data_IF_517952354701
#
_entry.id   IF_517952354701
#
_cell.length_a   1.000
_cell.length_b   1.000
_cell.length_c   1.000
_cell.angle_alpha   90.00
_cell.angle_beta   90.00
_cell.angle_gamma   90.00
#
_symmetry.space_group_name_H-M   'P 1'
#
loop_
_entity.id
_entity.type
_entity.pdbx_description
1 polymer ?
#
# COMPACT_ATOMS: atom_id res chain seq x y z
N UNK A 1 11.38 19.37 -22.99
CA UNK A 1 11.31 19.36 -21.91
C UNK A 1 11.89 17.57 -22.07
N UNK A 2 12.65 16.92 -21.47
CA UNK A 2 12.65 15.55 -21.26
C UNK A 2 11.60 14.86 -20.73
N UNK A 3 11.59 13.48 -21.10
CA UNK A 3 10.34 12.33 -20.47
C UNK A 3 10.90 12.72 -19.38
N UNK A 4 9.94 12.32 -18.49
CA UNK A 4 10.55 12.54 -16.90
C UNK A 4 9.85 11.05 -16.60
N UNK A 5 9.64 10.12 -17.39
CA UNK A 5 9.51 8.65 -17.06
C UNK A 5 10.91 7.87 -17.92
N UNK A 6 10.99 6.71 -16.70
CA UNK A 6 12.19 5.59 -16.67
C UNK A 6 11.39 4.17 -17.40
N UNK A 7 12.03 3.55 -18.06
CA UNK A 7 11.37 2.30 -18.45
C UNK A 7 11.97 1.12 -17.10
N UNK A 8 11.05 0.18 -16.95
CA UNK A 8 11.30 -0.61 -16.08
C UNK A 8 10.79 -1.74 -16.41
N UNK A 9 12.28 -2.71 -16.84
CA UNK A 9 12.21 -4.09 -17.91
C UNK A 9 11.86 -5.08 -16.54
N UNK A 10 11.08 -5.83 -16.51
CA UNK A 10 10.99 -7.01 -15.41
C UNK A 10 10.38 -7.99 -16.50
N UNK A 11 10.99 -9.24 -15.96
CA UNK A 11 10.69 -10.95 -15.52
C UNK A 11 9.48 -11.40 -16.15
N UNK A 12 8.56 -11.76 -16.11
CA UNK A 12 7.48 -12.74 -15.37
C UNK A 12 7.18 -14.50 -15.81
N UNK A 13 6.56 -14.93 -14.90
CA UNK A 13 5.81 -16.40 -16.11
C UNK A 13 5.12 -16.22 -16.74
N UNK A 14 5.02 -16.87 -17.25
CA UNK A 14 3.80 -17.02 -19.08
C UNK A 14 2.98 -16.43 -18.46
N UNK A 15 2.27 -17.29 -17.31
CA UNK A 15 0.63 -17.41 -16.68
C UNK A 15 0.43 -16.00 -16.32
N UNK A 16 1.22 -15.63 -15.19
CA UNK A 16 0.85 -14.45 -15.10
C UNK A 16 0.67 -12.88 -15.86
N UNK A 17 1.88 -13.15 -17.15
CA UNK A 17 1.66 -11.91 -17.94
C UNK A 17 0.54 -12.58 -18.97
N UNK A 18 -0.21 -13.82 -19.49
CA UNK A 18 -1.20 -13.89 -19.56
C UNK A 18 -2.70 -13.25 -18.35
N UNK A 19 -2.55 -13.50 -17.44
CA UNK A 19 -3.18 -13.12 -16.26
C UNK A 19 -3.49 -11.29 -16.35
N UNK A 20 -1.89 -10.99 -16.48
CA UNK A 20 -2.10 -9.31 -16.57
C UNK A 20 -2.79 -8.58 -17.76
N UNK A 21 -2.60 -9.52 -19.38
CA UNK A 21 -2.90 -9.39 -20.28
C UNK A 21 -4.65 -9.41 -20.15
N UNK A 22 -5.03 -10.17 -19.69
CA UNK A 22 -6.50 -10.61 -19.42
C UNK A 22 -7.18 -9.92 -18.63
N UNK A 23 -6.81 -9.00 -17.40
CA UNK A 23 -7.18 -8.14 -16.44
C UNK A 23 -7.58 -6.94 -17.78
N UNK A 24 -6.15 -6.53 -18.19
CA UNK A 24 -5.76 -5.24 -18.79
C UNK A 24 -6.70 -4.98 -19.96
N UNK A 25 -7.22 -5.76 -20.60
CA UNK A 25 -7.95 -6.37 -21.80
C UNK A 25 -9.21 -5.96 -21.44
N UNK A 26 -10.03 -6.73 -20.15
CA UNK A 26 -11.40 -6.31 -19.75
C UNK A 26 -11.56 -5.19 -18.95
N UNK A 27 -10.65 -4.60 -18.04
CA UNK A 27 -10.97 -3.39 -18.02
C UNK A 27 -10.73 -2.17 -19.44
N UNK A 28 -10.40 -2.38 -20.36
CA UNK A 28 -9.94 -1.47 -21.41
C UNK A 28 -8.82 -0.75 -21.01
N UNK A 29 -7.71 -1.15 -20.32
CA UNK A 29 -5.99 -0.67 -19.33
C UNK A 29 -5.37 -0.76 -20.39
N UNK A 30 -4.46 -0.08 -20.21
CA UNK A 30 -2.86 -0.45 -20.63
C UNK A 30 -1.94 -1.65 -19.07
N UNK A 31 -1.79 -2.92 -19.80
CA UNK A 31 -0.42 -3.72 -19.01
C UNK A 31 -0.27 -2.66 -18.07
N UNK A 32 1.15 -1.65 -18.82
CA UNK A 32 1.66 -0.76 -17.61
C UNK A 32 1.21 0.06 -16.89
N UNK A 33 -0.49 0.36 -17.11
CA UNK A 33 -1.18 1.01 -16.47
C UNK A 33 -1.67 0.56 -15.09
N UNK A 34 -2.23 -0.57 -15.41
CA UNK A 34 -2.51 -1.89 -14.16
C UNK A 34 -1.51 -2.20 -13.63
N UNK A 35 0.04 -2.38 -14.25
CA UNK A 35 1.17 -2.66 -13.22
C UNK A 35 1.18 -1.37 -12.20
N UNK A 36 1.14 -0.04 -13.07
CA UNK A 36 1.49 0.94 -11.73
C UNK A 36 0.37 1.05 -11.02
N UNK A 37 -0.75 0.44 -11.30
CA UNK A 37 -1.37 1.14 -10.64
C UNK A 37 -1.63 0.01 -9.31
N UNK A 38 -1.71 -1.27 -9.55
CA UNK A 38 -1.59 -2.31 -9.01
C UNK A 38 -0.24 -2.01 -7.55
N UNK A 39 0.75 -1.19 -8.46
CA UNK A 39 2.08 -1.01 -7.33
C UNK A 39 1.67 0.13 -6.83
N UNK A 40 0.91 1.10 -6.74
CA UNK A 40 0.47 2.24 -5.91
C UNK A 40 -0.30 1.87 -4.94
N UNK A 41 -1.27 0.65 -5.18
CA UNK A 41 -1.89 0.53 -4.06
C UNK A 41 -1.11 -0.58 -3.06
N UNK A 42 -0.16 -1.60 -4.00
CA UNK A 42 0.86 -2.19 -3.01
C UNK A 42 1.64 -1.26 -2.46
N UNK A 43 2.45 -0.25 -2.08
CA UNK A 43 2.74 0.62 -1.70
C UNK A 43 2.09 1.14 -0.22
N UNK A 44 0.78 1.72 -0.27
CA UNK A 44 0.21 2.19 0.28
C UNK A 44 -0.25 1.40 1.18
N UNK A 45 -1.11 0.42 1.14
CA UNK A 45 -0.99 -1.01 2.08
C UNK A 45 0.12 -1.39 2.79
N UNK A 46 1.38 -1.34 2.10
CA UNK A 46 2.39 -0.89 3.11
C UNK A 46 2.85 -0.46 4.25
N UNK A 47 2.77 1.11 3.93
CA UNK A 47 2.63 2.31 4.59
C UNK A 47 1.82 1.81 5.96
N UNK A 48 0.38 1.56 4.94
CA UNK A 48 -0.18 1.31 6.17
C UNK A 48 0.02 0.16 7.11
N UNK A 49 0.69 -0.68 7.00
CA UNK A 49 0.70 -1.58 7.90
C UNK A 49 1.86 -1.39 8.76
N UNK A 50 3.09 -0.56 8.38
CA UNK A 50 3.83 0.16 8.95
C UNK A 50 3.46 1.20 10.25
N UNK A 51 2.61 2.11 9.64
CA UNK A 51 1.66 2.85 10.71
C UNK A 51 1.18 1.73 11.76
N UNK A 52 0.25 0.77 11.69
CA UNK A 52 -0.62 -0.23 12.30
C UNK A 52 0.22 -0.76 13.34
N UNK A 53 1.52 -1.22 12.88
CA UNK A 53 2.28 -1.63 13.55
C UNK A 53 3.56 -1.11 14.71
N UNK A 54 3.18 0.07 14.14
CA UNK A 54 3.84 1.09 15.19
C UNK A 54 2.72 1.34 16.26
N UNK A 55 1.56 2.00 16.03
CA UNK A 55 0.22 2.09 16.57
C UNK A 55 -0.12 0.90 17.55
N UNK A 56 0.14 -0.12 17.44
CA UNK A 56 0.18 -1.21 18.28
C UNK A 56 1.43 -1.37 19.10
N UNK A 57 2.29 -1.09 18.96
CA UNK A 57 3.64 -0.93 19.47
C UNK A 57 3.43 0.36 20.97
N UNK A 58 2.96 1.25 20.41
CA UNK A 58 2.27 2.70 21.14
C UNK A 58 1.41 2.08 22.27
N UNK A 59 0.25 1.08 21.72
CA UNK A 59 -0.81 0.92 22.33
C UNK A 59 -0.38 0.44 23.92
N UNK A 60 0.16 -0.64 23.29
CA UNK A 60 1.14 -1.15 24.13
C UNK A 60 2.02 -0.69 25.47
N UNK A 61 2.63 0.20 24.86
CA UNK A 61 3.33 0.59 25.61
C UNK A 61 2.78 1.67 26.78
N UNK A 62 1.93 2.18 26.26
CA UNK A 62 0.64 2.80 27.62
C UNK A 62 -0.04 2.34 27.90
N UNK A 63 -0.77 1.02 27.75
CA UNK A 63 -1.64 0.27 28.14
C UNK A 63 -2.58 0.80 27.78
N UNK A 64 -3.12 1.30 26.13
CA UNK A 64 -4.44 2.26 25.93
C UNK A 64 -5.35 0.95 25.19
N UNK A 65 -6.67 0.68 25.94
CA UNK A 65 -7.22 -0.66 24.99
C UNK A 65 -8.44 0.34 24.57
N UNK A 66 -9.07 1.73 25.04
CA UNK A 66 -10.11 2.42 24.22
C UNK A 66 -9.25 3.46 24.33
N UNK A 67 -10.62 4.57 23.66
CA UNK A 67 -10.50 6.17 23.60
C UNK A 67 -10.30 6.67 25.23
N UNK A 68 -11.11 5.80 25.99
CA UNK A 68 -11.08 6.73 27.49
C UNK A 68 -10.07 6.37 27.81
N UNK A 69 -9.10 5.56 28.10
CA UNK A 69 -7.45 5.75 28.05
C UNK A 69 -6.86 7.29 27.36
N UNK A 70 -6.98 6.98 26.41
CA UNK A 70 -6.64 7.54 25.44
C UNK A 70 -6.75 9.57 26.08
N UNK A 71 -7.97 9.57 26.56
CA UNK A 71 -8.55 10.82 26.99
C UNK A 71 -7.74 11.16 28.55
N UNK A 72 -7.97 10.26 29.57
CA UNK A 72 -6.75 9.55 30.84
C UNK A 72 -5.19 10.66 30.56
N UNK A 73 -4.86 9.88 29.89
CA UNK A 73 -3.35 10.47 29.22
C UNK A 73 -3.27 11.85 29.02
N UNK A 74 -4.66 12.17 28.25
CA UNK A 74 -4.51 13.62 27.93
C UNK A 74 -4.73 14.61 28.84
N UNK A 75 -5.52 14.81 29.81
CA UNK A 75 -5.60 15.22 31.06
C UNK A 75 -5.34 14.86 32.25
N UNK A 76 -4.11 13.76 32.10
CA UNK A 76 -3.28 14.14 33.61
C UNK A 76 -2.14 15.07 33.30
N UNK A 77 -2.50 15.60 32.61
CA UNK A 77 -1.58 16.74 32.98
C UNK A 77 -1.89 18.01 33.53
#
# INVERSE_FOLDING_TARGET
>A
MPRKTKILNISLSKELYEEIENIAKGESRTKSELIREAFRQYSVNKKWSEIRAWGDETARRFGIKDEQDIDKILHEK
#
